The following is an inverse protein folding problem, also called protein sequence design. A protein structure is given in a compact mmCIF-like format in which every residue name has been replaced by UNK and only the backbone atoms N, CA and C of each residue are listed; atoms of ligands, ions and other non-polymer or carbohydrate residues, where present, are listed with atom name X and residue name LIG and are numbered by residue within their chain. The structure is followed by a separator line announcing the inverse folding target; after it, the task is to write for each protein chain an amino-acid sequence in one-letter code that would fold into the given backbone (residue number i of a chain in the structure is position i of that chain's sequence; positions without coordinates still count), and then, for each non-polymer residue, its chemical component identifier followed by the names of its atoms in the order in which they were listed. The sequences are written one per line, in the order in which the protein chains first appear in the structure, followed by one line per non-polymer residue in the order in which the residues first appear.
data_IF_044813118224
#
_entry.id   IF_044813118224
#
_cell.length_a   1.000
_cell.length_b   1.000
_cell.length_c   1.000
_cell.angle_alpha   90.00
_cell.angle_beta   90.00
_cell.angle_gamma   90.00
#
_symmetry.space_group_name_H-M   'P 1'
#
loop_
_entity.id
_entity.type
_entity.pdbx_description
1 polymer ?
#
# COMPACT_ATOMS: atom_id res chain seq x y z
N UNK A 1 0.48 23.40 19.12
CA UNK A 1 -0.90 23.93 18.40
C UNK A 1 -2.26 23.51 19.25
N UNK A 2 -3.28 23.93 19.55
CA UNK A 2 -4.25 23.41 20.14
C UNK A 2 -5.00 22.88 19.46
N UNK A 3 -5.21 21.60 19.47
CA UNK A 3 -5.98 20.63 18.71
C UNK A 3 -7.28 20.34 19.36
N UNK A 4 -7.57 20.77 20.53
CA UNK A 4 -9.13 20.63 21.40
C UNK A 4 -10.50 20.74 19.98
N UNK A 5 -10.35 21.76 19.42
CA UNK A 5 -11.63 21.98 18.46
C UNK A 5 -11.72 21.17 17.36
N UNK A 6 -10.10 21.00 17.13
CA UNK A 6 -9.84 19.73 15.73
C UNK A 6 -10.39 18.50 16.28
N UNK A 7 -9.96 18.18 17.72
CA UNK A 7 -10.49 16.46 18.01
C UNK A 7 -12.25 16.70 18.25
N UNK A 8 -13.00 17.75 18.97
CA UNK A 8 -14.08 17.40 19.01
C UNK A 8 -15.57 17.50 17.56
N UNK A 9 -14.37 18.21 16.64
CA UNK A 9 -15.09 18.25 15.01
C UNK A 9 -15.29 16.38 14.99
N UNK A 10 -13.29 15.80 14.76
CA UNK A 10 -13.57 14.70 14.50
C UNK A 10 -14.47 13.37 15.25
N UNK A 11 -14.66 13.79 16.47
CA UNK A 11 -15.30 12.96 17.38
C UNK A 11 -17.03 13.06 16.63
N UNK A 12 -17.16 14.52 16.42
CA UNK A 12 -18.56 14.31 15.64
C UNK A 12 -18.85 13.97 14.55
N UNK A 13 -17.82 14.18 13.80
CA UNK A 13 -17.60 13.61 12.27
C UNK A 13 -17.94 12.09 12.03
N UNK A 14 -17.23 11.34 13.20
CA UNK A 14 -17.28 9.72 13.46
C UNK A 14 -19.11 9.06 13.71
N UNK A 15 -19.45 10.10 14.91
CA UNK A 15 -20.58 9.94 15.03
C UNK A 15 -21.92 10.15 13.97
N UNK A 16 -21.67 10.63 13.41
CA UNK A 16 -22.72 11.41 11.72
C UNK A 16 -22.35 10.00 10.93
N UNK A 17 -21.13 9.48 10.61
CA UNK A 17 -21.27 8.34 9.42
C UNK A 17 -22.22 7.00 10.02
N UNK A 18 -22.48 6.67 11.13
CA UNK A 18 -22.92 5.70 11.67
C UNK A 18 -24.72 6.02 11.60
N UNK A 19 -24.95 6.87 11.08
CA UNK A 19 -26.53 7.24 10.85
C UNK A 19 -26.47 7.41 9.25
N UNK A 20 -25.54 7.23 8.65
CA UNK A 20 -26.20 7.35 6.81
C UNK A 20 -26.00 6.50 6.08
N UNK A 21 -25.14 5.17 6.36
CA UNK A 21 -24.74 4.37 5.91
C UNK A 21 -26.20 3.35 5.82
N UNK A 22 -27.30 3.66 5.23
CA UNK A 22 -28.33 3.13 5.14
C UNK A 22 -29.62 3.20 3.70
N UNK A 23 -28.75 4.61 3.11
CA UNK A 23 -29.89 4.81 2.29
C UNK A 23 -29.33 5.17 0.29
N UNK A 24 -29.99 5.11 -0.49
CA UNK A 24 -29.76 5.19 -1.91
C UNK A 24 -29.39 6.54 -2.29
N UNK A 25 -29.39 7.70 -1.44
CA UNK A 25 -28.85 9.19 -1.58
C UNK A 25 -27.81 9.06 -0.72
N UNK A 26 -27.29 8.38 -0.39
CA UNK A 26 -26.32 8.41 0.53
C UNK A 26 -24.90 9.48 0.12
N UNK A 27 -24.88 9.14 -1.35
CA UNK A 27 -23.44 9.79 -2.16
C UNK A 27 -23.55 11.37 -1.93
N UNK A 28 -24.35 11.85 -2.20
CA UNK A 28 -24.72 13.38 -2.54
C UNK A 28 -24.29 14.00 -0.84
N UNK A 29 -25.56 13.64 0.05
CA UNK A 29 -25.44 13.86 1.25
C UNK A 29 -24.39 13.74 1.92
N UNK A 30 -23.46 12.33 1.95
CA UNK A 30 -22.10 12.12 2.29
C UNK A 30 -20.63 12.96 2.03
N UNK A 31 -21.18 13.98 0.19
CA UNK A 31 -20.31 14.72 -0.43
C UNK A 31 -20.13 15.59 0.50
N UNK A 32 -21.51 16.26 0.86
CA UNK A 32 -22.09 17.27 1.74
C UNK A 32 -21.11 17.21 2.92
N UNK A 33 -21.65 16.32 3.33
CA UNK A 33 -20.79 16.40 5.58
C UNK A 33 -19.75 16.33 4.69
N UNK A 34 -18.53 15.51 4.28
CA UNK A 34 -17.14 15.60 4.11
C UNK A 34 -17.01 16.95 3.69
N UNK A 35 -17.48 17.76 2.71
CA UNK A 35 -17.16 18.87 2.37
C UNK A 35 -17.19 20.01 3.74
N UNK A 36 -18.36 19.91 4.35
CA UNK A 36 -18.67 20.59 5.33
C UNK A 36 -17.42 20.37 6.73
N UNK A 37 -17.02 18.85 6.41
CA UNK A 37 -15.89 19.00 7.63
C UNK A 37 -14.78 19.32 7.21
N UNK A 38 -14.30 19.10 5.90
CA UNK A 38 -13.22 19.65 5.32
C UNK A 38 -12.55 21.02 5.30
N UNK A 39 -14.20 21.98 5.39
CA UNK A 39 -14.08 23.53 5.89
C UNK A 39 -13.30 23.53 7.39
N UNK A 40 -14.05 22.66 8.26
CA UNK A 40 -13.64 22.75 9.67
C UNK A 40 -11.98 22.27 9.54
N UNK A 41 -11.67 21.17 9.30
CA UNK A 41 -10.85 20.17 9.99
C UNK A 41 -10.07 19.56 8.20
N UNK A 42 -9.30 21.03 7.78
CA UNK A 42 -8.60 20.19 6.51
C UNK A 42 -7.87 19.12 7.06
N UNK A 43 -7.38 18.67 5.84
CA UNK A 43 -6.73 16.91 5.73
C UNK A 43 -5.38 17.40 6.32
N UNK A 44 -4.97 18.41 6.25
CA UNK A 44 -3.41 18.33 6.75
C UNK A 44 -3.41 18.41 8.60
N UNK A 45 -4.74 19.09 8.69
CA UNK A 45 -4.84 19.17 10.24
C UNK A 45 -5.67 17.22 10.46
N UNK A 46 -6.43 16.65 9.99
CA UNK A 46 -6.52 15.33 10.14
C UNK A 46 -4.92 14.46 10.54
N UNK A 47 -4.11 14.99 9.54
CA UNK A 47 -2.89 13.94 9.34
C UNK A 47 -2.17 14.23 11.02
N UNK A 48 -1.89 16.04 11.10
CA UNK A 48 -1.23 16.25 12.95
C UNK A 48 -2.34 15.42 13.99
N UNK A 49 -3.40 15.51 13.92
CA UNK A 49 -3.99 14.27 14.81
C UNK A 49 -3.85 13.53 15.43
N UNK A 50 -3.39 12.46 13.52
CA UNK A 50 -2.87 11.05 13.59
C UNK A 50 -1.53 11.50 14.23
N UNK A 51 -0.68 12.24 14.24
CA UNK A 51 0.45 12.48 14.93
C UNK A 51 0.12 12.35 16.69
N UNK A 52 -0.78 13.61 16.58
CA UNK A 52 -0.92 13.81 18.43
C UNK A 52 -1.25 12.60 19.07
N UNK A 53 -2.69 12.17 17.98
CA UNK A 53 -3.27 10.66 18.50
C UNK A 53 -2.02 9.51 18.80
N UNK A 54 -0.71 9.38 18.15
CA UNK A 54 0.14 8.30 18.42
C UNK A 54 1.04 8.56 19.73
N UNK A 55 1.27 10.25 19.29
CA UNK A 55 2.66 10.58 20.52
C UNK A 55 1.81 10.64 21.82
N UNK A 56 0.22 10.63 22.09
CA UNK A 56 -0.31 10.01 23.19
C UNK A 56 -0.40 8.52 23.14
N UNK A 57 0.21 7.76 23.00
CA UNK A 57 0.19 6.60 23.23
C UNK A 57 -1.02 6.00 23.36
N UNK A 58 -1.21 4.21 22.29
CA UNK A 58 -2.49 3.72 22.41
C UNK A 58 -3.03 3.51 24.58
N UNK A 59 -2.72 4.41 24.72
CA UNK A 59 -3.22 4.94 25.87
C UNK A 59 -4.90 4.57 26.22
N UNK A 60 -4.90 3.20 26.83
CA UNK A 60 -6.17 2.73 27.19
C UNK A 60 -6.77 3.93 27.91
N UNK A 61 -7.61 4.95 27.62
CA UNK A 61 -8.71 5.26 28.69
C UNK A 61 -9.92 4.11 28.67
N UNK A 62 -9.77 2.79 29.56
CA UNK A 62 -10.60 2.51 30.72
C UNK A 62 -11.70 3.68 31.42
N UNK A 63 -12.75 3.94 30.09
CA UNK A 63 -13.43 5.26 30.53
C UNK A 63 -14.77 4.77 29.45
N UNK A 64 -15.80 4.33 30.16
CA UNK A 64 -17.12 4.71 29.35
C UNK A 64 -17.15 4.94 27.46
N UNK A 65 -17.61 3.81 26.96
CA UNK A 65 -18.02 3.49 25.24
C UNK A 65 -17.18 4.01 24.01
N UNK A 66 -15.60 4.36 24.44
CA UNK A 66 -14.98 4.38 23.41
C UNK A 66 -14.02 2.91 23.11
N UNK A 67 -14.59 2.12 21.93
CA UNK A 67 -13.86 1.29 21.45
C UNK A 67 -12.98 1.64 20.25
N UNK A 68 -11.99 2.28 20.96
CA UNK A 68 -11.11 1.96 19.25
C UNK A 68 -9.56 2.64 19.33
N UNK A 69 -9.35 3.25 20.55
CA UNK A 69 -8.19 4.60 20.51
C UNK A 69 -8.41 5.88 19.64
N UNK A 70 -7.52 6.55 20.32
CA UNK A 70 -7.23 7.67 19.16
C UNK A 70 -6.78 7.95 17.46
N UNK A 71 -6.11 6.94 16.85
CA UNK A 71 -5.36 6.59 16.22
C UNK A 71 -6.74 6.08 15.24
N UNK A 72 -7.38 5.05 16.17
CA UNK A 72 -8.61 4.46 15.04
C UNK A 72 -9.52 5.47 14.48
N UNK A 73 -10.03 6.26 15.42
CA UNK A 73 -10.69 7.40 15.54
C UNK A 73 -10.06 8.05 14.81
N UNK A 74 -9.48 8.71 14.33
CA UNK A 74 -9.08 9.79 13.13
C UNK A 74 -8.62 9.08 11.50
N UNK A 75 -7.38 7.42 11.99
CA UNK A 75 -8.47 7.09 10.85
C UNK A 75 -9.78 6.24 10.24
N UNK A 76 -10.39 6.24 11.30
CA UNK A 76 -11.59 5.72 10.68
C UNK A 76 -12.65 7.11 9.48
N UNK A 77 -12.31 8.23 10.33
CA UNK A 77 -12.57 10.15 9.20
C UNK A 77 -11.63 10.01 7.79
N UNK A 78 -10.62 10.01 7.91
CA UNK A 78 -9.59 9.93 7.23
C UNK A 78 -10.38 8.96 6.10
N UNK A 79 -10.38 7.54 6.66
CA UNK A 79 -10.70 6.65 4.94
C UNK A 79 -12.43 7.18 5.12
N UNK A 80 -13.35 7.71 5.59
CA UNK A 80 -14.23 8.64 5.47
C UNK A 80 -13.83 9.56 4.25
N UNK A 81 -13.45 10.46 4.95
CA UNK A 81 -13.14 11.76 3.73
C UNK A 81 -12.06 11.45 2.38
N UNK A 82 -11.04 10.33 2.12
CA UNK A 82 -11.20 10.05 1.14
C UNK A 82 -11.85 9.08 0.36
N UNK A 83 -13.02 8.56 0.74
CA UNK A 83 -13.65 7.49 0.16
C UNK A 83 -14.59 8.20 -0.19
N UNK A 84 -15.15 8.97 -0.14
CA UNK A 84 -16.11 9.88 -0.31
C UNK A 84 -16.28 10.38 -1.85
N UNK A 85 -17.12 10.07 -2.90
CA UNK A 85 -17.18 10.16 -4.22
C UNK A 85 -17.95 11.40 -4.71
N UNK A 86 -17.55 12.09 -5.34
CA UNK A 86 -18.84 13.38 -5.80
C UNK A 86 -18.80 13.46 -7.46
N UNK A 87 -17.87 13.34 -8.15
CA UNK A 87 -17.88 13.78 -9.22
C UNK A 87 -16.37 13.53 -10.26
N UNK A 88 -15.56 12.38 -9.66
CA UNK A 88 -14.43 12.15 -10.33
C UNK A 88 -13.11 13.20 -10.10
N UNK A 89 -13.79 14.06 -8.90
CA UNK A 89 -11.93 14.42 -7.96
C UNK A 89 -11.86 13.81 -7.17
N UNK A 90 -11.29 12.61 -7.01
CA UNK A 90 -11.35 11.80 -5.90
C UNK A 90 -9.98 12.60 -5.31
N UNK A 91 -9.68 12.97 -3.99
CA UNK A 91 -9.19 13.63 -2.99
C UNK A 91 -7.74 12.60 -2.90
N UNK A 92 -8.19 11.38 -3.11
CA UNK A 92 -6.90 10.69 -3.28
C UNK A 92 -5.66 10.86 -4.38
N UNK A 93 -6.15 11.34 -5.58
CA UNK A 93 -5.80 11.38 -6.90
C UNK A 93 -5.24 12.42 -6.98
N UNK A 94 -5.23 13.90 -6.45
CA UNK A 94 -4.62 15.14 -6.26
C UNK A 94 -2.97 14.89 -5.52
N UNK A 95 -2.36 16.08 -6.39
CA UNK A 95 -0.68 15.80 -5.97
C UNK A 95 -0.57 16.08 -4.34
N UNK A 96 -1.43 17.44 -3.74
CA UNK A 96 -1.22 17.41 -2.31
C UNK A 96 -1.14 16.21 -1.35
N UNK A 97 -2.13 14.78 -1.77
CA UNK A 97 -1.85 13.34 -1.31
C UNK A 97 -0.32 12.86 -0.74
N UNK A 98 0.45 13.30 -2.05
CA UNK A 98 1.70 12.56 -1.58
C UNK A 98 2.40 13.07 -0.22
N UNK A 99 2.43 13.77 0.12
CA UNK A 99 3.00 14.11 2.06
C UNK A 99 2.30 12.85 2.62
N UNK A 100 0.74 13.23 2.87
CA UNK A 100 0.26 12.34 3.29
C UNK A 100 0.46 10.54 3.32
N UNK A 101 0.52 10.10 1.92
CA UNK A 101 0.63 8.86 1.55
C UNK A 101 2.25 8.15 2.45
N UNK A 102 3.09 9.32 2.27
CA UNK A 102 4.24 9.13 2.64
C UNK A 102 4.39 9.05 4.71
N UNK A 103 3.44 10.33 4.96
CA UNK A 103 3.49 10.26 6.39
C UNK A 103 2.68 8.86 7.01
N UNK A 104 1.62 8.48 5.99
CA UNK A 104 0.93 7.58 6.92
C UNK A 104 2.16 6.15 6.21
N UNK A 105 2.71 5.39 5.72
CA UNK A 105 3.41 4.19 4.91
C UNK A 105 4.76 4.39 5.94
N UNK A 106 5.19 5.84 6.40
CA UNK A 106 6.22 5.30 7.69
C UNK A 106 5.69 5.70 8.68
N UNK A 107 4.56 5.82 9.03
CA UNK A 107 3.70 6.19 10.64
C UNK A 107 4.50 4.89 11.44
N UNK A 108 4.37 4.94 12.90
CA UNK A 108 5.08 3.93 13.67
C UNK A 108 3.55 3.10 13.97
N UNK A 109 2.67 4.10 13.83
CA UNK A 109 1.34 2.71 14.37
C UNK A 109 1.01 2.04 13.02
N UNK A 110 1.08 1.05 13.63
CA UNK A 110 0.30 -0.29 12.11
C UNK A 110 -0.86 0.33 11.45
N UNK A 111 -1.91 0.94 12.17
CA UNK A 111 -3.41 1.10 11.73
C UNK A 111 -3.05 2.67 11.24
N UNK A 112 -1.97 3.22 10.74
CA UNK A 112 -1.68 4.64 9.56
C UNK A 112 -1.16 4.00 8.40
N UNK A 113 -0.25 2.76 8.69
CA UNK A 113 0.21 2.16 7.54
C UNK A 113 -0.80 1.51 6.90
N UNK A 114 -1.85 0.71 7.88
CA UNK A 114 -2.36 0.18 7.16
C UNK A 114 -4.09 0.72 6.40
N UNK A 115 -4.15 2.50 7.11
CA UNK A 115 -4.90 3.03 6.16
C UNK A 115 -4.58 3.08 4.89
N UNK A 116 -3.44 3.48 4.92
CA UNK A 116 -2.88 3.86 3.29
C UNK A 116 -2.73 3.52 2.36
N UNK A 117 -2.06 1.79 2.29
CA UNK A 117 -2.40 0.52 1.93
C UNK A 117 -3.62 0.46 1.29
N UNK A 118 -4.67 0.17 2.33
CA UNK A 118 -5.90 0.17 2.26
C UNK A 118 -7.01 0.99 1.07
N UNK A 119 -6.46 2.19 1.50
CA UNK A 119 -6.62 3.78 0.43
C UNK A 119 -6.52 3.59 -1.04
N UNK A 120 -4.99 3.03 -1.25
CA UNK A 120 -4.55 2.37 -2.60
C UNK A 120 -4.99 1.54 -3.05
N UNK A 121 -5.30 0.48 -2.28
CA UNK A 121 -6.59 -0.53 -3.20
C UNK A 121 -7.89 -0.36 -3.14
N UNK A 122 -8.40 0.12 -2.45
CA UNK A 122 -9.93 1.14 -2.85
C UNK A 122 -9.72 1.81 -4.19
N UNK A 123 -8.84 3.27 -4.39
CA UNK A 123 -8.85 4.03 -5.22
C UNK A 123 -8.57 3.20 -6.67
N UNK A 124 -7.37 2.38 -6.25
CA UNK A 124 -7.17 1.67 -7.68
C UNK A 124 -8.23 0.45 -8.33
N UNK A 125 -8.64 -0.35 -7.32
CA UNK A 125 -9.84 -0.99 -7.90
C UNK A 125 -10.98 -0.38 -8.65
N UNK A 126 -11.38 0.96 -8.47
CA UNK A 126 -12.12 1.79 -9.46
C UNK A 126 -11.28 1.76 -10.78
N UNK A 127 -10.53 1.88 -11.39
CA UNK A 127 -9.95 2.01 -12.39
C UNK A 127 -9.63 3.23 -13.47
N UNK A 128 -8.57 3.92 -11.92
CA UNK A 128 -8.07 5.30 -12.51
C UNK A 128 -7.64 5.43 -13.92
N UNK A 129 -7.76 6.45 -14.14
CA UNK A 129 -6.98 7.11 -15.22
C UNK A 129 -5.63 7.03 -14.95
N UNK A 130 -4.25 7.15 -16.09
CA UNK A 130 -3.50 7.04 -15.86
C UNK A 130 -2.85 8.23 -15.36
N UNK A 131 -3.45 9.33 -15.74
CA UNK A 131 -3.48 10.72 -15.34
C UNK A 131 -3.44 10.97 -13.95
N UNK A 132 -4.52 10.16 -13.15
CA UNK A 132 -4.74 9.78 -11.92
C UNK A 132 -3.62 8.75 -11.06
N UNK A 133 -3.22 8.18 -11.79
CA UNK A 133 -2.61 6.85 -11.36
C UNK A 133 -0.77 7.61 -10.69
N UNK A 134 -0.49 8.61 -12.01
CA UNK A 134 1.03 8.97 -11.55
C UNK A 134 0.56 10.48 -10.79
N UNK A 135 -0.54 11.09 -10.20
CA UNK A 135 -0.35 11.76 -8.61
C UNK A 135 -0.25 10.69 -7.72
N UNK A 136 -0.37 9.78 -7.90
CA UNK A 136 -0.05 8.59 -6.51
C UNK A 136 1.42 8.10 -6.68
N UNK A 137 1.66 7.70 -8.10
CA UNK A 137 2.90 7.22 -8.60
C UNK A 137 4.42 7.65 -8.18
N UNK A 138 3.77 8.70 -7.38
CA UNK A 138 5.42 9.43 -6.75
C UNK A 138 6.60 8.69 -6.53
N UNK A 139 7.78 8.72 -6.90
CA UNK A 139 9.02 7.72 -6.35
C UNK A 139 8.83 7.61 -5.26
N UNK A 140 8.83 8.66 -4.21
CA UNK A 140 9.32 8.75 -2.82
C UNK A 140 7.84 7.64 -2.00
N UNK A 141 6.71 7.79 -3.05
CA UNK A 141 5.82 7.15 -2.52
C UNK A 141 5.93 5.66 -2.94
N UNK A 142 6.38 4.84 -4.06
CA UNK A 142 6.49 3.49 -4.68
C UNK A 142 7.88 3.57 -3.88
N UNK A 143 8.78 3.71 -3.19
CA UNK A 143 9.97 3.21 -2.53
C UNK A 143 8.97 3.06 -1.27
N UNK A 144 8.54 3.98 -0.73
CA UNK A 144 8.05 3.75 0.78
C UNK A 144 6.60 2.32 0.83
N UNK A 145 6.44 2.14 -0.33
CA UNK A 145 4.97 1.01 -0.61
C UNK A 145 6.11 -0.55 -0.43
N UNK A 146 6.81 -0.21 -1.05
CA UNK A 146 8.03 -1.56 -1.30
C UNK A 146 8.49 -1.65 -0.46
N UNK A 147 8.97 -0.59 0.63
CA UNK A 147 9.92 -0.55 2.40
C UNK A 147 8.46 -1.45 3.14
N UNK A 148 7.64 -0.96 2.94
CA UNK A 148 6.05 -1.60 3.56
C UNK A 148 5.79 -3.49 3.57
N UNK A 149 6.14 -3.93 2.35
CA UNK A 149 6.22 -5.47 1.85
C UNK A 149 7.24 -5.95 3.01
N UNK A 150 7.65 -5.32 3.57
CA UNK A 150 8.91 -5.64 4.69
C UNK A 150 8.25 -5.60 6.07
N UNK A 151 6.88 -5.03 6.27
CA UNK A 151 6.17 -5.05 7.50
C UNK A 151 5.76 -5.99 8.57
N UNK A 152 6.21 -6.06 10.05
CA UNK A 152 6.38 -7.04 10.83
C UNK A 152 4.57 -7.29 10.61
N UNK A 153 3.91 -6.53 10.49
CA UNK A 153 2.20 -7.18 10.28
C UNK A 153 1.94 -7.42 9.10
N UNK A 154 1.76 -9.00 8.72
CA UNK A 154 1.81 -9.92 7.53
C UNK A 154 0.32 -8.94 6.68
N UNK A 155 -0.84 -8.77 7.65
CA UNK A 155 -1.33 -8.08 6.56
C UNK A 155 -1.47 -6.78 6.21
N UNK A 156 -0.03 -5.48 6.63
CA UNK A 156 -0.02 -4.90 5.76
C UNK A 156 0.92 -5.03 5.17
N UNK A 157 2.00 -5.97 4.81
CA UNK A 157 2.95 -6.49 3.99
C UNK A 157 2.27 -7.01 2.72
N UNK A 158 1.02 -7.89 3.11
CA UNK A 158 0.07 -8.64 1.71
C UNK A 158 -0.19 -7.46 0.92
N UNK A 159 -0.68 -6.28 1.31
CA UNK A 159 -1.41 -5.65 1.44
C UNK A 159 -0.71 -4.45 0.22
N UNK A 160 0.36 -4.08 0.68
CA UNK A 160 1.51 -3.61 0.07
C UNK A 160 1.89 -3.88 -1.51
N UNK A 161 1.96 -5.55 -0.92
CA UNK A 161 2.49 -6.27 -2.19
C UNK A 161 1.07 -6.31 -3.75
N UNK A 162 -0.25 -5.63 -2.56
CA UNK A 162 -1.00 -5.80 -3.38
C UNK A 162 -1.20 -4.81 -4.47
N UNK A 163 -1.13 -3.81 -3.81
CA UNK A 163 -1.14 -2.04 -4.41
C UNK A 163 -0.12 -2.22 -5.53
N UNK A 164 1.14 -2.83 -4.95
CA UNK A 164 2.23 -2.59 -5.96
C UNK A 164 1.78 -3.58 -7.62
N UNK A 165 1.44 -4.88 -6.85
CA UNK A 165 1.34 -5.32 -7.88
C UNK A 165 0.06 -4.60 -9.16
N UNK A 166 -1.38 -4.25 -8.50
CA UNK A 166 -1.73 -3.10 -9.08
C UNK A 166 -1.53 -2.06 -9.61
N UNK A 167 -0.52 -1.09 -9.57
CA UNK A 167 -0.12 -0.04 -10.09
C UNK A 167 0.83 -0.46 -11.19
N UNK A 168 1.86 -1.37 -10.55
CA UNK A 168 2.43 -2.03 -12.18
C UNK A 168 1.30 -2.59 -13.21
N UNK A 169 0.16 -2.91 -13.34
CA UNK A 169 -0.62 -3.50 -14.15
C UNK A 169 -1.00 -2.43 -14.91
N UNK A 170 -1.05 -1.34 -14.53
CA UNK A 170 -1.77 -0.21 -15.41
C UNK A 170 -0.71 -0.14 -16.59
N UNK A 171 -1.46 0.13 -17.88
CA UNK A 171 -1.41 0.34 -18.99
C UNK A 171 -0.14 1.41 -19.07
N UNK A 172 0.85 0.64 -20.31
CA UNK A 172 1.73 2.15 -20.29
C UNK A 172 2.39 3.24 -19.91
N UNK A 173 2.35 2.98 -18.21
CA UNK A 173 2.73 3.31 -17.51
C UNK A 173 4.28 3.53 -17.19
N UNK A 174 4.82 2.64 -17.12
CA UNK A 174 5.88 2.48 -16.89
C UNK A 174 6.33 1.75 -15.72
N UNK A 175 5.52 2.48 -14.62
CA UNK A 175 5.51 2.04 -13.30
C UNK A 175 6.15 0.71 -12.68
N UNK A 176 5.77 -0.34 -13.15
CA UNK A 176 6.55 -1.14 -13.12
C UNK A 176 7.75 -1.56 -13.33
N UNK A 177 8.70 -0.86 -13.59
CA UNK A 177 10.52 -0.70 -13.52
C UNK A 177 10.85 0.00 -12.49
N UNK A 178 10.61 1.08 -12.82
CA UNK A 178 10.55 1.82 -11.04
C UNK A 178 10.24 0.93 -9.65
N UNK A 179 9.17 0.33 -9.48
CA UNK A 179 8.78 -0.90 -8.80
C UNK A 179 9.98 -1.98 -8.30
N UNK A 180 10.08 -2.53 -9.38
CA UNK A 180 10.70 -3.86 -9.77
C UNK A 180 12.68 -3.36 -9.34
N UNK A 181 12.90 -2.14 -9.81
CA UNK A 181 14.45 -1.89 -9.49
C UNK A 181 14.11 -1.63 -8.09
N UNK A 182 13.60 -1.03 -7.20
CA UNK A 182 13.07 -0.80 -5.71
C UNK A 182 13.37 -1.97 -5.12
N UNK A 183 12.43 -3.05 -5.53
CA UNK A 183 11.98 -4.37 -4.67
C UNK A 183 13.13 -4.67 -4.43
N UNK A 184 14.06 -5.17 -5.88
CA UNK A 184 15.47 -5.67 -5.82
C UNK A 184 16.42 -4.98 -5.47
N UNK A 185 16.46 -3.45 -5.49
CA UNK A 185 17.44 -2.87 -4.18
C UNK A 185 17.00 -3.60 -2.53
N UNK A 186 15.61 -3.03 -2.30
CA UNK A 186 15.27 -3.56 -1.46
C UNK A 186 15.71 -4.86 -0.41
N UNK A 187 15.16 -5.87 -1.53
CA UNK A 187 16.03 -7.24 -1.34
C UNK A 187 17.26 -7.48 -1.00
N UNK A 188 17.88 -6.85 -1.80
CA UNK A 188 19.52 -6.97 -1.79
C UNK A 188 19.96 -6.15 -0.51
N UNK A 189 19.45 -5.19 0.36
CA UNK A 189 19.37 -4.84 1.14
C UNK A 189 20.22 -5.15 2.69
N UNK A 190 20.76 -4.79 3.26
CA UNK A 190 22.13 -4.91 4.47
C UNK A 190 20.85 -5.27 5.95
N UNK A 191 19.82 -4.70 5.61
CA UNK A 191 18.87 -4.54 6.48
C UNK A 191 17.78 -5.87 6.17
N UNK A 192 17.93 -7.03 5.37
CA UNK A 192 17.20 -7.99 5.12
C UNK A 192 17.99 -9.13 4.98
N UNK A 193 17.70 -9.79 6.25
CA UNK A 193 18.59 -11.06 6.19
C UNK A 193 17.90 -12.07 4.91
N UNK A 194 18.96 -12.65 4.49
CA UNK A 194 18.98 -14.10 3.37
C UNK A 194 17.93 -14.93 4.06
N UNK A 195 16.78 -15.91 3.18
CA UNK A 195 16.11 -16.58 3.71
C UNK A 195 14.90 -16.15 4.55
N UNK A 196 15.12 -14.96 5.16
CA UNK A 196 13.82 -14.13 5.56
C UNK A 196 11.95 -14.29 5.47
N UNK A 197 11.12 -14.14 5.99
CA UNK A 197 10.12 -13.96 5.19
C UNK A 197 9.73 -12.67 4.65
N UNK A 198 10.61 -11.63 5.64
CA UNK A 198 10.55 -10.33 4.46
C UNK A 198 11.41 -10.35 2.97
N UNK A 199 12.55 -11.06 3.14
CA UNK A 199 12.58 -11.63 1.76
C UNK A 199 12.32 -11.91 1.01
N UNK A 200 11.82 -13.39 1.93
CA UNK A 200 10.35 -14.10 0.70
C UNK A 200 9.53 -13.23 0.35
N UNK A 201 9.08 -12.50 0.82
CA UNK A 201 7.41 -11.58 0.43
C UNK A 201 8.25 -10.61 -0.74
N UNK A 202 9.59 -10.22 -1.16
CA UNK A 202 10.15 -9.55 -1.84
C UNK A 202 10.33 -10.20 -2.92
N UNK A 203 10.61 -11.59 -2.95
CA UNK A 203 10.61 -12.40 -4.55
C UNK A 203 9.49 -12.75 -4.91
N UNK A 204 8.40 -12.89 -3.89
CA UNK A 204 7.05 -13.26 -4.14
C UNK A 204 6.25 -12.11 -5.31
N UNK A 205 6.63 -11.05 -4.38
CA UNK A 205 5.95 -9.70 -5.29
C UNK A 205 6.50 -9.42 -6.36
N UNK A 206 7.92 -9.34 -6.29
CA UNK A 206 8.80 -9.11 -7.71
C UNK A 206 8.14 -10.13 -8.64
N UNK A 207 8.20 -11.57 -8.51
CA UNK A 207 7.58 -12.64 -9.63
C UNK A 207 6.07 -12.64 -10.00
N UNK A 208 5.40 -11.76 -8.84
CA UNK A 208 3.59 -11.51 -9.55
C UNK A 208 3.83 -10.32 -10.03
N UNK A 209 4.71 -9.32 -9.54
CA UNK A 209 4.55 -8.29 -11.11
C UNK A 209 5.30 -8.43 -12.25
N UNK A 210 6.20 -9.58 -12.55
CA UNK A 210 7.25 -9.40 -13.49
C UNK A 210 6.20 -10.82 -14.25
N UNK A 211 4.79 -11.93 -13.18
CA UNK A 211 4.31 -12.90 -14.43
C UNK A 211 2.95 -12.21 -15.19
N UNK A 212 2.72 -10.55 -14.80
CA UNK A 212 1.05 -10.13 -15.04
C UNK A 212 1.61 -10.20 -16.89
N UNK A 213 2.91 -9.87 -17.58
CA UNK A 213 2.53 -9.33 -19.09
C UNK A 213 4.46 -9.98 -19.41
N UNK A 214 4.54 -10.56 -20.63
CA UNK A 214 5.79 -10.67 -21.23
C UNK A 214 6.97 -9.57 -20.98
N UNK A 215 6.35 -8.32 -21.48
CA UNK A 215 7.25 -7.21 -21.58
C UNK A 215 8.00 -6.63 -19.61
N UNK A 216 6.72 -7.21 -18.91
CA UNK A 216 7.50 -7.50 -17.30
C UNK A 216 8.50 -8.40 -16.73
N UNK A 217 8.31 -9.74 -17.46
CA UNK A 217 9.28 -10.33 -17.29
C UNK A 217 10.48 -10.57 -18.12
N UNK A 218 10.44 -10.05 -19.77
CA UNK A 218 12.05 -9.27 -20.30
C UNK A 218 12.83 -7.97 -19.29
N UNK A 219 12.18 -7.23 -19.28
CA UNK A 219 12.47 -5.96 -17.81
C UNK A 219 13.42 -6.58 -16.34
N UNK A 220 12.65 -7.59 -16.00
CA UNK A 220 12.31 -8.37 -15.05
C UNK A 220 13.81 -9.54 -14.70
N UNK A 221 13.86 -10.01 -16.10
CA UNK A 221 15.20 -10.80 -16.46
C UNK A 221 16.16 -9.98 -16.77
N UNK A 222 15.81 -8.67 -17.39
CA UNK A 222 17.64 -7.88 -17.98
C UNK A 222 17.54 -6.86 -16.77
N UNK A 223 16.77 -6.66 -15.96
CA UNK A 223 17.25 -6.21 -14.48
C UNK A 223 17.85 -6.66 -13.34
N UNK A 224 17.87 -8.40 -13.41
CA UNK A 224 18.30 -8.91 -13.09
C UNK A 224 17.45 -9.53 -11.21
N UNK A 225 16.29 -8.89 -11.23
CA UNK A 225 15.63 -9.48 -10.28
C UNK A 225 14.78 -10.81 -10.57
N UNK A 226 14.83 -11.31 -12.02
CA UNK A 226 14.17 -12.81 -11.79
C UNK A 226 15.60 -13.54 -11.20
N UNK A 227 17.06 -13.53 -11.57
CA UNK A 227 18.21 -14.07 -11.45
C UNK A 227 18.21 -14.00 -9.91
N UNK A 228 17.57 -13.06 -9.02
CA UNK A 228 17.54 -13.01 -7.37
C UNK A 228 16.56 -14.12 -6.69
N UNK A 229 15.54 -14.49 -7.18
CA UNK A 229 14.79 -16.03 -7.09
C UNK A 229 15.87 -17.27 -7.62
N UNK A 230 15.74 -17.80 -8.56
CA UNK A 230 16.56 -18.47 -9.63
C UNK A 230 18.22 -19.22 -8.50
N UNK A 231 19.08 -17.65 -8.36
CA UNK A 231 20.12 -18.00 -7.66
C UNK A 231 19.73 -18.59 -5.88
N UNK A 232 18.62 -18.08 -5.69
CA UNK A 232 18.10 -19.06 -4.55
C UNK A 232 17.70 -20.40 -4.23
N UNK A 233 17.66 -21.19 -5.60
CA UNK A 233 17.39 -22.44 -6.06
C UNK A 233 18.75 -23.49 -5.61
N UNK A 234 19.85 -22.37 -5.50
CA UNK A 234 21.51 -23.29 -4.75
C UNK A 234 21.60 -23.49 -3.57
N UNK A 235 20.24 -22.80 -2.76
CA UNK A 235 20.90 -22.51 -1.28
C UNK A 235 20.38 -24.30 -0.69
N UNK A 236 21.51 -24.52 0.34
CA UNK A 236 21.56 -25.58 0.96
C UNK A 236 20.34 -25.21 2.76
N UNK A 237 19.57 -24.73 2.33
CA UNK A 237 18.48 -24.66 3.43
C UNK A 237 17.44 -25.01 2.78
N UNK A 238 16.89 -26.24 3.20
CA UNK A 238 15.84 -27.07 2.56
C UNK A 238 14.47 -26.99 2.43
N UNK A 239 13.84 -25.65 3.43
CA UNK A 239 12.97 -25.34 3.95
C UNK A 239 12.76 -24.03 3.16
N UNK A 240 13.89 -23.40 2.90
CA UNK A 240 13.83 -22.17 1.93
C UNK A 240 13.58 -22.65 0.48
N UNK A 241 14.09 -23.05 0.40
CA UNK A 241 14.47 -24.10 -1.43
C UNK A 241 13.11 -24.76 -1.42
N UNK A 242 12.15 -24.83 -0.27
CA UNK A 242 10.83 -25.56 -0.78
C UNK A 242 9.99 -24.36 -1.33
N UNK A 243 10.07 -23.10 -0.38
CA UNK A 243 9.48 -22.06 -0.87
C UNK A 243 9.65 -21.07 -1.64
N UNK A 244 11.19 -21.35 -2.30
CA UNK A 244 11.24 -20.67 -3.43
C UNK A 244 11.21 -21.38 -5.21
N UNK A 245 11.41 -22.68 -4.44
CA UNK A 245 10.82 -23.40 -5.80
C UNK A 245 9.41 -23.26 -6.23
N UNK A 246 8.40 -23.07 -5.27
CA UNK A 246 6.92 -22.57 -5.46
C UNK A 246 6.89 -21.25 -5.92
N UNK A 247 7.93 -20.22 -6.12
CA UNK A 247 7.98 -19.20 -7.52
C UNK A 247 7.88 -19.50 -8.51
N UNK A 248 8.69 -20.42 -9.01
CA UNK A 248 8.69 -21.08 -10.42
C UNK A 248 7.84 -21.05 -11.37
N UNK A 249 6.29 -21.84 -10.53
CA UNK A 249 5.14 -22.05 -11.36
C UNK A 249 4.78 -20.13 -12.15
N UNK A 250 5.29 -19.46 -11.22
CA UNK A 250 4.24 -17.72 -11.59
C UNK A 250 5.32 -17.33 -12.85
N UNK A 251 6.98 -17.42 -12.66
CA UNK A 251 8.21 -16.92 -13.94
C UNK A 251 7.30 -17.29 -15.12
N UNK A 252 6.87 -19.25 -14.91
CA UNK A 252 6.72 -19.82 -16.31
C UNK A 252 5.29 -19.43 -16.75
N UNK A 253 4.35 -18.31 -16.16
CA UNK A 253 3.21 -17.97 -16.57
C UNK A 253 3.73 -17.33 -17.26
N UNK A 254 3.87 -16.64 -18.01
CA UNK A 254 4.74 -15.76 -19.26
C UNK A 254 5.50 -16.73 -20.11
N UNK A 255 5.72 -16.27 -21.89
CA UNK A 255 6.46 -17.10 -22.67
C UNK A 255 7.52 -16.64 -22.31
N UNK A 256 7.96 -15.31 -22.37
CA UNK A 256 9.34 -15.23 -21.72
C UNK A 256 9.92 -15.81 -20.84
N UNK A 257 9.06 -16.34 -19.57
CA UNK A 257 10.20 -16.37 -18.31
C UNK A 257 9.66 -18.25 -18.94
N UNK A 258 8.90 -18.71 -19.36
CA UNK A 258 9.31 -20.18 -19.87
C UNK A 258 10.60 -20.29 -20.41
N UNK A 259 11.11 -19.55 -21.26
CA UNK A 259 12.11 -19.68 -22.75
C UNK A 259 13.36 -19.92 -21.59
N UNK A 260 12.88 -18.38 -20.54
CA UNK A 260 14.39 -18.02 -20.13
C UNK A 260 14.41 -18.97 -18.89
N UNK A 261 13.81 -19.97 -17.93
CA UNK A 261 13.60 -20.92 -17.30
C UNK A 261 14.56 -22.38 -18.08
N UNK A 262 14.12 -22.56 -19.25
CA UNK A 262 15.20 -23.89 -20.06
C UNK A 262 16.23 -23.32 -20.09
N UNK A 263 16.62 -22.11 -20.57
CA UNK A 263 17.99 -21.54 -21.34
C UNK A 263 18.77 -21.36 -20.09
N UNK A 264 18.28 -21.03 -18.98
CA UNK A 264 19.01 -20.83 -17.40
C UNK A 264 20.03 -22.37 -17.45
N UNK A 265 19.21 -23.14 -17.92
CA UNK A 265 19.80 -24.51 -17.10
C UNK A 265 19.66 -25.17 -15.69
N UNK A 266 18.61 -24.62 -15.30
CA UNK A 266 17.86 -25.00 -14.14
C UNK A 266 17.04 -26.10 -14.00
N UNK A 267 17.54 -27.41 -13.63
CA UNK A 267 17.25 -28.49 -13.28
C UNK A 267 16.68 -28.22 -12.35
N UNK A 268 15.53 -28.12 -12.15
CA UNK A 268 14.54 -28.37 -11.27
C UNK A 268 13.74 -30.38 -10.62
#
# INVERSE_FOLDING_TARGET
MDLSGAWEEVARFRATGIATSAHMYAGEQENALVQEFLAQVPIATLFVCLQDASDRGSDKQVGVNYIGGFVKQVCDCINRVLGAEGDGTSLFFQPDIVPFALAGLTHVEKQARALVVNQFIAHLSRNPTLDQVKAVADPLVLEQVCSVVADEDIEVAAKASTVLEMLSSIPDSGIYQAVLDSLTTKAQSSDITQNSIAFMRYLETIVKICAQKDDHMEYGISAGAINLILNCLKSDDPLFLMNVVDLVPAVCQTKIGVQYIFQSGVQV
#
